data_IF_903170917791
#
_entry.id   IF_903170917791
#
_cell.length_a   1.000
_cell.length_b   1.000
_cell.length_c   1.000
_cell.angle_alpha   90.00
_cell.angle_beta   90.00
_cell.angle_gamma   90.00
#
_symmetry.space_group_name_H-M   'P 1'
#
loop_
_entity.id
_entity.type
_entity.pdbx_description
1 polymer ?
#
# COMPACT_ATOMS: atom_id res chain seq x y z
N UNK A 1 -68.75 44.83 26.24
CA UNK A 1 -67.23 44.48 26.34
C UNK A 1 -66.54 43.06 25.75
N UNK A 2 -67.26 42.33 27.72
CA UNK A 2 -66.51 40.89 27.80
C UNK A 2 -66.96 40.06 26.85
N UNK A 3 -68.47 39.60 26.41
CA UNK A 3 -68.63 38.86 25.31
C UNK A 3 -68.45 38.61 24.21
N UNK A 4 -67.62 39.99 23.54
CA UNK A 4 -67.39 39.76 22.23
C UNK A 4 -65.65 39.75 22.29
N UNK A 5 -65.06 40.12 23.05
CA UNK A 5 -63.68 40.44 23.67
C UNK A 5 -63.68 38.82 24.04
N UNK A 6 -64.64 37.84 24.24
CA UNK A 6 -64.13 36.37 24.31
C UNK A 6 -63.97 35.41 23.01
N UNK A 7 -65.52 36.10 22.53
CA UNK A 7 -65.50 35.78 21.10
C UNK A 7 -64.53 35.80 20.35
N UNK A 8 -63.72 37.27 20.36
CA UNK A 8 -62.72 37.47 19.38
C UNK A 8 -61.62 36.72 19.76
N UNK A 9 -60.84 36.28 21.27
CA UNK A 9 -60.07 35.60 21.55
C UNK A 9 -60.33 33.84 21.24
N UNK A 10 -61.30 33.42 21.45
CA UNK A 10 -62.20 32.06 20.91
C UNK A 10 -61.55 32.21 19.55
N UNK A 11 -61.90 32.83 18.47
CA UNK A 11 -61.22 33.28 17.11
C UNK A 11 -59.76 33.06 16.87
N UNK A 12 -59.34 33.61 17.85
CA UNK A 12 -57.20 33.65 17.69
C UNK A 12 -56.98 31.85 18.08
N UNK A 13 -57.76 31.86 19.40
CA UNK A 13 -56.85 30.84 19.89
C UNK A 13 -57.58 29.37 18.64
N UNK A 14 -58.86 29.23 17.93
CA UNK A 14 -59.08 28.01 17.16
C UNK A 14 -57.77 28.74 15.70
N UNK A 15 -57.75 29.99 15.48
CA UNK A 15 -57.08 30.41 14.52
C UNK A 15 -55.62 29.39 14.24
N UNK A 16 -54.80 29.65 15.59
CA UNK A 16 -53.58 29.48 15.85
C UNK A 16 -53.08 27.92 16.30
N UNK A 17 -54.64 27.21 17.16
CA UNK A 17 -54.19 25.93 17.42
C UNK A 17 -53.89 25.39 16.40
N UNK A 18 -52.58 24.54 16.76
CA UNK A 18 -52.17 23.07 15.54
C UNK A 18 -52.31 22.29 16.87
N UNK A 19 -52.32 20.80 16.12
CA UNK A 19 -52.26 19.29 16.98
C UNK A 19 -50.91 19.24 17.05
N UNK A 20 -51.06 19.22 18.48
CA UNK A 20 -50.00 18.35 19.10
C UNK A 20 -49.12 16.75 18.89
N UNK A 21 -47.94 16.83 18.32
CA UNK A 21 -47.51 15.71 18.12
C UNK A 21 -46.51 14.73 18.95
N UNK A 22 -46.70 13.61 19.25
CA UNK A 22 -45.72 12.87 20.16
C UNK A 22 -45.18 11.72 18.93
N UNK A 23 -44.12 11.80 18.97
CA UNK A 23 -43.70 10.08 18.37
C UNK A 23 -43.89 10.36 16.93
N UNK A 24 -43.91 11.51 15.98
CA UNK A 24 -44.70 11.89 14.94
C UNK A 24 -45.97 11.83 14.35
N UNK A 25 -46.78 11.03 15.67
CA UNK A 25 -48.16 10.73 15.33
C UNK A 25 -49.26 12.03 16.25
N UNK A 26 -50.26 11.91 16.02
CA UNK A 26 -50.98 13.08 16.77
C UNK A 26 -51.29 12.86 18.35
N UNK A 27 -51.03 13.59 19.35
CA UNK A 27 -51.16 13.06 21.04
C UNK A 27 -52.70 13.24 21.22
N UNK A 28 -52.50 11.35 21.12
CA UNK A 28 -53.74 11.44 21.78
C UNK A 28 -54.69 11.52 23.20
N UNK A 29 -55.76 12.11 23.75
CA UNK A 29 -56.07 12.14 25.06
C UNK A 29 -55.31 10.86 26.54
N UNK A 30 -55.46 10.03 26.20
CA UNK A 30 -54.63 8.65 26.98
C UNK A 30 -53.27 8.72 26.97
N UNK A 31 -52.79 9.50 26.13
CA UNK A 31 -51.12 9.55 26.10
C UNK A 31 -50.90 10.79 26.97
N UNK A 32 -51.52 11.93 26.29
CA UNK A 32 -51.45 12.81 27.76
C UNK A 32 -51.94 12.70 28.87
N UNK A 33 -53.13 11.43 29.01
CA UNK A 33 -53.37 11.38 30.73
C UNK A 33 -52.07 11.02 31.12
N UNK A 34 -51.48 9.95 30.79
CA UNK A 34 -50.04 8.95 30.87
C UNK A 34 -49.35 10.26 31.18
N UNK A 35 -49.06 11.02 30.42
CA UNK A 35 -48.07 11.68 30.71
C UNK A 35 -48.29 12.72 31.88
N UNK A 36 -49.71 13.52 31.96
CA UNK A 36 -49.78 14.05 33.39
C UNK A 36 -49.61 12.97 34.84
N UNK A 37 -50.43 12.10 34.50
CA UNK A 37 -49.88 11.00 35.72
C UNK A 37 -48.49 10.62 36.26
N UNK A 38 -47.84 10.97 35.31
CA UNK A 38 -46.12 10.95 35.31
C UNK A 38 -45.82 11.88 35.68
N UNK A 39 -46.45 13.14 35.33
CA UNK A 39 -45.20 14.68 35.87
C UNK A 39 -45.83 14.39 37.42
N UNK A 40 -47.48 14.42 38.01
CA UNK A 40 -47.93 14.67 38.84
C UNK A 40 -47.38 13.63 40.42
N UNK A 41 -46.72 12.38 40.00
CA UNK A 41 -46.12 11.29 40.58
C UNK A 41 -44.56 12.29 40.86
N UNK A 42 -44.00 12.39 39.73
CA UNK A 42 -42.63 13.11 39.91
C UNK A 42 -42.52 14.25 40.73
N UNK A 43 -44.22 15.22 40.53
CA UNK A 43 -44.11 16.58 41.49
C UNK A 43 -44.26 16.32 43.19
N UNK A 44 -45.21 15.04 43.75
CA UNK A 44 -45.49 14.37 44.63
C UNK A 44 -44.44 14.20 45.94
N UNK A 45 -43.53 13.67 44.76
CA UNK A 45 -41.86 12.94 45.40
C UNK A 45 -41.09 14.33 45.97
N UNK A 46 -41.58 15.30 46.02
CA UNK A 46 -40.99 16.91 46.49
C UNK A 46 -39.70 17.06 45.35
N UNK A 47 -39.31 16.24 44.33
CA UNK A 47 -38.45 17.23 43.53
C UNK A 47 -39.76 17.84 42.44
N UNK A 48 -39.57 19.31 42.32
CA UNK A 48 -40.05 19.85 41.60
C UNK A 48 -38.85 20.25 40.28
N UNK A 49 -39.13 19.73 39.60
CA UNK A 49 -37.99 20.37 38.34
C UNK A 49 -38.47 21.60 38.12
N UNK A 50 -37.67 22.06 37.76
CA UNK A 50 -38.06 23.64 36.88
C UNK A 50 -38.64 23.61 35.79
N UNK A 51 -39.68 24.02 34.89
CA UNK A 51 -39.64 23.62 33.80
C UNK A 51 -38.87 23.16 33.13
N UNK A 52 -37.69 23.60 32.66
CA UNK A 52 -36.38 22.86 31.69
C UNK A 52 -36.00 21.72 31.93
N UNK A 53 -35.85 20.73 33.53
CA UNK A 53 -35.99 19.82 33.63
C UNK A 53 -36.88 18.52 33.69
N UNK A 54 -38.03 19.09 33.52
CA UNK A 54 -38.90 17.98 33.05
C UNK A 54 -38.99 17.95 31.31
N UNK A 55 -38.43 19.47 30.79
CA UNK A 55 -38.39 19.45 28.75
C UNK A 55 -37.39 18.35 28.74
N UNK A 56 -36.17 18.52 29.65
CA UNK A 56 -34.76 17.96 29.43
C UNK A 56 -34.92 16.02 29.34
N UNK A 57 -35.79 16.26 30.39
CA UNK A 57 -35.94 14.42 31.10
C UNK A 57 -37.06 13.82 29.00
N UNK A 58 -37.66 14.63 29.04
CA UNK A 58 -38.56 14.19 27.82
C UNK A 58 -37.51 14.21 26.39
N UNK A 59 -36.17 15.21 26.37
CA UNK A 59 -35.83 15.27 25.17
C UNK A 59 -34.79 14.43 25.34
N UNK A 60 -34.31 13.46 26.38
CA UNK A 60 -32.94 12.55 26.49
C UNK A 60 -33.72 11.56 25.74
N UNK A 61 -34.66 10.90 25.61
CA UNK A 61 -34.89 9.59 25.05
C UNK A 61 -34.98 10.09 24.00
N UNK A 62 -34.89 11.23 22.77
CA UNK A 62 -35.19 11.30 21.95
C UNK A 62 -33.43 11.76 21.22
N UNK A 63 -32.69 12.49 22.17
CA UNK A 63 -31.17 12.30 22.34
C UNK A 63 -30.50 11.20 21.98
N UNK A 64 -30.62 10.33 23.02
CA UNK A 64 -30.22 8.83 22.63
C UNK A 64 -30.39 8.15 21.65
N UNK A 65 -31.71 8.35 21.20
CA UNK A 65 -32.04 7.57 19.64
C UNK A 65 -31.25 8.30 18.24
N UNK A 66 -31.21 9.22 18.20
CA UNK A 66 -30.63 10.26 17.17
C UNK A 66 -29.11 9.62 17.20
N UNK A 67 -28.46 9.81 18.91
CA UNK A 67 -26.96 8.89 18.78
C UNK A 67 -26.96 8.23 18.31
N UNK A 68 -27.53 6.85 18.87
CA UNK A 68 -27.83 5.95 17.88
C UNK A 68 -27.74 5.18 16.93
N UNK A 69 -28.79 5.95 15.98
CA UNK A 69 -28.90 6.13 14.56
C UNK A 69 -27.49 6.54 14.22
N UNK A 70 -26.89 7.96 14.36
CA UNK A 70 -25.34 8.58 14.25
C UNK A 70 -24.61 7.03 14.50
N UNK A 71 -24.84 7.04 15.55
CA UNK A 71 -23.08 5.56 15.39
C UNK A 71 -23.59 4.46 14.38
N UNK A 72 -24.52 3.99 14.26
CA UNK A 72 -25.11 2.97 13.57
C UNK A 72 -24.93 3.56 12.35
N UNK A 73 -24.97 5.11 11.45
CA UNK A 73 -24.42 5.11 10.32
C UNK A 73 -22.62 5.22 10.01
N UNK A 74 -22.08 5.84 10.83
CA UNK A 74 -20.33 5.68 11.20
C UNK A 74 -20.33 4.44 11.73
N UNK A 75 -20.70 3.44 12.04
CA UNK A 75 -20.40 2.33 11.83
C UNK A 75 -20.16 1.36 10.52
N UNK A 76 -21.09 2.09 9.44
CA UNK A 76 -21.40 1.20 8.48
C UNK A 76 -20.49 2.12 6.88
N UNK A 77 -19.77 3.24 7.85
CA UNK A 77 -18.34 3.61 7.18
C UNK A 77 -17.48 2.51 6.60
N UNK A 78 -16.89 2.75 5.47
CA UNK A 78 -15.45 1.59 5.57
C UNK A 78 -14.36 2.40 5.87
N UNK A 79 -13.76 2.33 6.35
CA UNK A 79 -12.08 2.45 7.15
C UNK A 79 -10.88 1.73 6.59
N UNK A 80 -9.48 2.38 6.13
CA UNK A 80 -9.73 3.94 6.17
C UNK A 80 -9.59 4.52 4.67
N UNK A 81 -10.36 5.82 5.19
CA UNK A 81 -10.48 6.93 4.12
C UNK A 81 -10.06 8.66 4.60
N UNK A 82 -9.62 9.24 3.33
CA UNK A 82 -9.57 10.44 3.95
C UNK A 82 -9.88 10.85 4.82
N UNK A 83 -9.26 12.34 5.70
CA UNK A 83 -9.77 13.04 6.45
C UNK A 83 -11.11 13.52 5.77
N UNK A 84 -10.76 14.73 4.97
CA UNK A 84 -11.63 15.20 4.22
C UNK A 84 -13.43 14.47 3.87
N UNK A 85 -12.99 13.18 3.39
CA UNK A 85 -14.24 11.97 3.29
C UNK A 85 -14.89 12.11 4.32
N UNK A 86 -14.23 11.82 5.35
CA UNK A 86 -14.49 11.40 6.82
C UNK A 86 -15.34 12.21 7.77
N UNK A 87 -14.90 13.40 7.25
CA UNK A 87 -15.22 14.36 7.82
C UNK A 87 -16.70 15.36 7.23
N UNK A 88 -16.48 14.99 5.71
CA UNK A 88 -18.19 15.13 4.81
C UNK A 88 -19.28 14.61 5.45
N UNK A 89 -18.87 13.18 5.68
CA UNK A 89 -19.69 12.22 6.10
C UNK A 89 -20.25 11.97 7.48
N UNK A 90 -18.89 12.81 8.11
CA UNK A 90 -19.60 13.49 9.46
C UNK A 90 -20.41 14.60 9.74
N UNK A 91 -20.78 15.40 8.84
CA UNK A 91 -21.53 16.66 8.84
C UNK A 91 -22.64 15.65 8.44
N UNK A 92 -22.94 15.21 6.98
CA UNK A 92 -23.85 14.80 6.70
C UNK A 92 -24.94 13.77 7.84
N UNK A 93 -23.95 13.20 8.57
CA UNK A 93 -24.89 12.25 9.31
C UNK A 93 -24.96 13.28 10.61
N UNK A 94 -24.13 13.81 10.98
CA UNK A 94 -24.58 14.99 12.34
C UNK A 94 -25.87 15.63 11.72
N UNK A 95 -25.80 16.17 10.49
CA UNK A 95 -26.76 16.98 10.19
C UNK A 95 -28.39 16.16 9.65
N UNK A 96 -28.19 15.12 9.80
CA UNK A 96 -29.41 13.95 9.90
C UNK A 96 -29.86 13.90 11.10
N UNK A 97 -29.02 13.65 11.79
CA UNK A 97 -29.46 13.28 13.53
C UNK A 97 -30.03 15.14 14.28
N UNK A 98 -29.14 15.78 13.99
CA UNK A 98 -29.95 16.92 14.00
C UNK A 98 -31.13 17.59 13.41
N UNK A 99 -31.23 17.03 12.44
CA UNK A 99 -33.14 17.30 11.51
C UNK A 99 -34.01 16.51 12.27
N UNK A 100 -33.29 15.08 12.62
CA UNK A 100 -34.24 14.34 13.32
C UNK A 100 -34.69 14.84 15.02
N UNK A 101 -33.96 15.13 15.31
CA UNK A 101 -33.93 15.62 16.86
C UNK A 101 -34.65 17.16 16.85
N UNK A 102 -34.86 18.41 15.47
CA UNK A 102 -35.60 19.59 15.87
C UNK A 102 -36.93 18.73 15.36
N UNK A 103 -37.30 17.75 14.54
CA UNK A 103 -38.90 17.23 14.45
C UNK A 103 -39.25 16.94 15.54
N UNK A 104 -38.31 16.31 15.97
CA UNK A 104 -39.47 15.25 17.61
C UNK A 104 -39.02 15.66 18.79
N UNK A 105 -38.17 16.72 19.09
CA UNK A 105 -37.76 17.69 20.50
C UNK A 105 -39.38 18.58 20.83
N UNK A 106 -39.28 18.26 22.19
CA UNK A 106 -40.38 19.21 23.40
C UNK A 106 -39.80 20.10 23.68
N UNK A 107 -40.66 21.16 23.37
CA UNK A 107 -40.28 22.77 23.18
C UNK A 107 -38.70 23.21 22.81
N UNK A 108 -38.45 24.21 23.08
CA UNK A 108 -37.01 24.88 22.62
C UNK A 108 -36.51 25.29 24.10
N UNK A 109 -35.78 24.25 24.23
CA UNK A 109 -34.24 23.89 25.10
C UNK A 109 -33.35 23.58 24.32
N UNK A 110 -32.40 24.49 24.59
CA UNK A 110 -30.90 24.14 23.62
C UNK A 110 -30.42 23.52 24.92
N UNK A 111 -30.36 23.40 25.48
CA UNK A 111 -29.57 22.43 26.62
C UNK A 111 -29.41 20.89 26.30
N UNK A 112 -30.82 20.20 25.85
CA UNK A 112 -30.90 18.70 25.32
C UNK A 112 -30.44 19.13 23.93
N UNK A 113 -30.19 20.01 22.63
CA UNK A 113 -29.52 19.93 21.84
C UNK A 113 -28.05 20.82 21.64
N UNK A 114 -27.52 20.72 22.92
CA UNK A 114 -26.21 21.08 23.39
C UNK A 114 -25.24 19.39 23.41
N UNK A 115 -26.42 18.83 24.41
CA UNK A 115 -26.03 17.54 24.71
C UNK A 115 -25.94 16.93 23.34
N UNK A 116 -26.56 16.31 22.57
CA UNK A 116 -27.02 15.75 21.39
C UNK A 116 -25.88 16.02 20.38
N UNK A 117 -24.96 17.27 20.21
CA UNK A 117 -24.27 17.72 19.27
C UNK A 117 -22.52 17.14 20.28
N UNK A 118 -22.62 17.55 21.88
CA UNK A 118 -21.58 16.96 22.07
C UNK A 118 -21.21 15.37 22.26
N UNK A 119 -22.19 14.29 22.17
CA UNK A 119 -22.19 13.20 22.56
C UNK A 119 -22.08 13.15 20.94
N UNK A 120 -22.16 13.02 19.59
CA UNK A 120 -21.96 12.78 17.99
C UNK A 120 -20.62 13.49 18.14
N UNK A 121 -20.12 14.34 18.47
CA UNK A 121 -18.38 14.97 19.13
C UNK A 121 -17.63 14.15 19.57
N UNK A 122 -17.96 13.40 20.55
CA UNK A 122 -17.47 11.97 21.07
C UNK A 122 -16.84 11.09 20.82
N UNK A 123 -18.93 10.46 19.81
CA UNK A 123 -18.60 9.39 18.75
C UNK A 123 -17.72 9.74 17.82
N UNK A 124 -17.56 10.98 16.86
CA UNK A 124 -16.71 11.44 15.90
C UNK A 124 -14.90 11.06 16.32
N UNK A 125 -14.65 12.08 17.54
CA UNK A 125 -13.75 11.29 17.93
C UNK A 125 -12.92 10.19 18.00
N UNK A 126 -14.25 9.25 18.61
CA UNK A 126 -13.55 7.52 18.75
C UNK A 126 -13.48 7.35 17.06
N UNK A 127 -14.59 7.27 16.32
CA UNK A 127 -14.06 6.94 14.64
C UNK A 127 -13.19 7.47 14.00
N UNK A 128 -12.58 8.97 14.48
CA UNK A 128 -11.47 9.27 13.70
C UNK A 128 -10.15 8.73 14.04
N UNK A 129 -10.19 7.96 15.70
CA UNK A 129 -9.06 7.36 16.04
C UNK A 129 -9.15 6.24 15.53
N UNK A 130 -10.16 5.33 15.20
CA UNK A 130 -10.65 4.24 14.52
C UNK A 130 -9.73 4.37 13.28
N UNK A 131 -9.78 5.04 12.34
CA UNK A 131 -9.68 5.52 10.99
C UNK A 131 -7.89 5.50 11.11
N UNK A 132 -7.82 6.31 11.82
CA UNK A 132 -5.77 6.88 12.03
C UNK A 132 -5.01 5.11 12.27
N UNK A 133 -5.90 4.55 13.19
CA UNK A 133 -5.13 3.17 13.65
C UNK A 133 -5.11 2.52 12.24
N UNK A 134 -6.43 2.31 11.47
CA UNK A 134 -6.57 1.30 10.11
C UNK A 134 -5.80 1.59 9.43
N UNK A 135 -5.50 3.37 8.98
CA UNK A 135 -4.72 3.65 8.39
C UNK A 135 -3.70 3.55 8.24
N UNK A 136 -2.92 3.61 9.82
CA UNK A 136 -1.47 3.15 9.81
C UNK A 136 -1.18 1.65 9.88
N UNK A 137 -2.25 0.66 10.32
CA UNK A 137 -1.92 -0.57 10.15
C UNK A 137 -1.97 -1.08 8.26
N UNK A 138 -2.55 -0.50 7.76
CA UNK A 138 -2.42 -0.84 6.27
C UNK A 138 -1.53 0.22 5.90
N UNK A 139 -0.50 0.93 6.14
CA UNK A 139 0.37 2.13 5.45
C UNK A 139 1.78 1.24 6.13
N UNK A 140 1.89 0.55 7.32
CA UNK A 140 2.59 -0.33 8.11
C UNK A 140 2.49 -1.30 7.30
N UNK A 141 1.92 -2.55 6.85
CA UNK A 141 1.90 -3.55 6.19
C UNK A 141 2.74 -3.48 4.46
N UNK A 142 2.11 -2.24 3.69
CA UNK A 142 2.51 -2.22 2.54
C UNK A 142 3.82 -1.85 2.49
N UNK A 143 4.29 -0.41 3.69
CA UNK A 143 5.95 -0.37 4.22
C UNK A 143 6.84 -1.64 4.31
N UNK A 144 6.08 -2.40 4.99
CA UNK A 144 7.09 -3.76 5.75
C UNK A 144 7.51 -4.88 4.49
N UNK A 145 6.25 -5.05 3.49
CA UNK A 145 5.95 -5.48 1.81
C UNK A 145 7.36 -4.88 1.11
N UNK A 146 7.18 -3.38 1.22
CA UNK A 146 8.16 -3.20 0.30
C UNK A 146 9.17 -3.17 0.93
N UNK A 147 9.96 -2.60 2.01
CA UNK A 147 11.10 -2.96 2.37
C UNK A 147 11.81 -4.32 2.57
N UNK A 148 10.52 -5.27 2.48
CA UNK A 148 11.17 -6.91 2.33
C UNK A 148 11.13 -7.17 0.80
N UNK A 149 10.77 -6.70 -0.16
CA UNK A 149 10.65 -6.45 -1.52
C UNK A 149 12.45 -5.64 -1.71
N UNK A 150 12.45 -5.02 -1.36
CA UNK A 150 14.07 -4.48 -1.65
C UNK A 150 14.74 -4.84 -0.98
N UNK A 151 14.91 -5.61 -0.01
CA UNK A 151 15.72 -6.20 0.73
C UNK A 151 16.01 -7.50 -0.27
N UNK A 152 15.26 -8.32 -0.64
CA UNK A 152 15.43 -9.38 -1.29
C UNK A 152 16.24 -9.03 -2.62
N UNK A 153 16.00 -8.05 -3.48
CA UNK A 153 16.60 -7.27 -4.66
C UNK A 153 18.22 -6.44 -4.30
N UNK A 154 18.66 -6.50 -3.22
CA UNK A 154 19.61 -6.14 -2.57
C UNK A 154 20.74 -7.39 -2.28
N UNK A 155 19.81 -8.43 -2.45
CA UNK A 155 20.79 -9.80 -2.16
C UNK A 155 20.73 -10.64 -3.35
N UNK A 156 20.13 -10.33 -4.40
CA UNK A 156 20.20 -10.20 -5.98
C UNK A 156 21.69 -11.06 -5.82
N UNK A 157 21.84 -12.30 -6.75
CA UNK A 157 23.11 -13.09 -6.73
C UNK A 157 23.98 -12.13 -8.10
N UNK A 158 23.38 -11.92 -9.00
CA UNK A 158 23.87 -10.74 -10.54
C UNK A 158 23.54 -9.37 -10.04
N UNK A 159 24.23 -8.69 -9.55
CA UNK A 159 23.62 -7.21 -9.32
C UNK A 159 23.31 -6.48 -10.48
N UNK A 160 22.38 -5.76 -10.41
CA UNK A 160 21.26 -4.82 -11.82
C UNK A 160 20.72 -3.80 -10.52
N UNK A 161 21.55 -2.45 -10.79
CA UNK A 161 20.71 -1.37 -10.65
C UNK A 161 18.95 -1.08 -11.15
N UNK A 162 19.00 -1.31 -12.17
CA UNK A 162 17.86 -0.97 -13.41
C UNK A 162 17.10 -1.98 -12.75
N UNK A 163 17.19 -3.15 -12.21
CA UNK A 163 16.04 -4.20 -11.30
C UNK A 163 15.49 -3.59 -10.07
N UNK A 164 16.49 -3.31 -9.81
CA UNK A 164 16.15 -2.56 -8.28
C UNK A 164 15.62 -1.21 -8.36
N UNK A 165 16.12 -0.39 -9.25
CA UNK A 165 15.27 1.21 -9.63
C UNK A 165 13.59 1.00 -10.14
N UNK A 166 13.14 -0.38 -10.73
CA UNK A 166 12.06 -0.50 -11.04
C UNK A 166 10.74 -1.22 -9.70
N UNK A 167 11.50 -2.01 -9.10
CA UNK A 167 11.45 -2.53 -8.16
C UNK A 167 10.94 -1.41 -6.86
N UNK A 168 11.83 -0.56 -6.61
CA UNK A 168 11.57 0.71 -6.02
C UNK A 168 10.15 1.56 -6.68
N UNK A 169 10.14 1.82 -8.14
CA UNK A 169 8.74 2.53 -8.41
C UNK A 169 7.54 1.00 -8.97
N UNK A 170 7.69 0.46 -8.40
CA UNK A 170 6.62 -0.97 -8.31
C UNK A 170 5.72 -0.43 -6.91
N UNK A 171 7.30 -0.23 -6.18
CA UNK A 171 6.23 -0.22 -4.34
C UNK A 171 5.77 0.96 -4.17
N UNK A 172 6.53 2.21 -4.90
CA UNK A 172 6.03 3.09 -5.01
C UNK A 172 4.58 3.60 -5.17
N UNK A 173 4.23 2.80 -6.12
CA UNK A 173 2.71 3.00 -7.49
C UNK A 173 1.97 2.28 -6.10
N UNK A 174 2.66 1.46 -5.77
CA UNK A 174 1.87 0.08 -5.01
C UNK A 174 1.01 1.00 -3.53
N UNK A 175 2.29 1.27 -3.28
CA UNK A 175 1.93 2.38 -1.44
C UNK A 175 0.84 3.08 -1.94
N UNK A 176 1.03 3.87 -3.03
CA UNK A 176 0.10 4.87 -3.08
C UNK A 176 -1.14 4.80 -3.48
N UNK A 177 -1.07 3.47 -3.97
CA UNK A 177 -2.71 2.88 -4.25
C UNK A 177 -3.39 2.32 -2.59
N UNK A 178 -2.66 1.77 -2.04
CA UNK A 178 -3.42 0.79 -0.84
C UNK A 178 -2.89 2.11 0.23
N UNK A 179 -2.31 2.78 0.78
CA UNK A 179 -1.98 3.61 2.07
C UNK A 179 -2.81 4.54 1.77
N UNK A 180 -4.07 5.05 2.40
CA UNK A 180 -4.82 5.43 2.27
C UNK A 180 -5.36 6.62 4.09
N UNK A 181 -5.85 7.55 3.73
CA UNK A 181 -5.99 8.08 5.40
C UNK A 181 -5.04 9.16 6.30
N UNK A 182 -5.18 9.30 7.03
CA UNK A 182 -4.36 10.08 7.63
C UNK A 182 -2.92 10.05 8.29
N UNK A 183 -2.77 8.34 8.19
CA UNK A 183 -1.38 8.44 8.28
C UNK A 183 -0.20 7.99 6.81
N UNK A 184 -0.68 8.67 5.68
CA UNK A 184 0.16 8.33 4.25
C UNK A 184 1.12 9.43 4.45
N UNK A 185 1.18 10.64 4.94
CA UNK A 185 2.47 11.95 4.85
C UNK A 185 3.10 11.04 5.75
N UNK A 186 2.93 10.98 6.73
CA UNK A 186 4.48 10.06 7.91
C UNK A 186 5.00 8.69 7.12
N UNK A 187 4.27 8.00 7.00
CA UNK A 187 4.29 6.65 6.05
C UNK A 187 4.83 6.77 4.94
N UNK A 188 4.75 7.95 4.07
CA UNK A 188 5.91 8.45 2.63
C UNK A 188 6.88 8.93 2.97
N UNK A 189 7.46 9.56 4.04
CA UNK A 189 8.42 10.43 4.26
C UNK A 189 9.17 9.27 4.72
N UNK A 190 8.72 8.28 5.57
CA UNK A 190 9.35 6.54 5.98
C UNK A 190 10.04 6.25 4.87
N UNK A 191 9.26 5.79 3.96
CA UNK A 191 9.72 5.13 2.60
C UNK A 191 10.58 5.43 1.96
N UNK A 192 10.61 6.95 1.53
CA UNK A 192 11.07 7.86 0.83
C UNK A 192 12.75 7.20 1.21
N UNK A 193 12.79 7.49 2.68
CA UNK A 193 13.87 7.71 3.56
C UNK A 193 14.53 5.89 3.53
N UNK A 194 13.65 5.19 3.62
CA UNK A 194 14.32 3.81 3.71
C UNK A 194 14.35 3.24 2.19
N UNK A 195 13.95 3.51 1.08
CA UNK A 195 14.20 3.17 -0.44
C UNK A 195 15.60 4.07 -0.44
N UNK A 196 15.87 5.63 -0.47
CA UNK A 196 16.92 6.56 -0.42
C UNK A 196 17.98 5.76 -0.22
N UNK A 197 18.01 4.71 1.41
CA UNK A 197 18.62 4.50 2.12
C UNK A 197 19.16 2.94 1.11
N UNK A 198 18.78 2.26 1.08
CA UNK A 198 18.65 0.79 0.14
C UNK A 198 19.15 1.07 -0.83
N UNK A 199 18.93 1.89 -1.60
CA UNK A 199 19.32 2.61 -3.21
C UNK A 199 21.10 2.89 -3.13
N UNK A 200 21.44 3.21 -1.69
CA UNK A 200 22.63 4.25 -1.48
C UNK A 200 23.54 2.96 -1.14
N UNK A 201 22.72 2.34 -0.57
CA UNK A 201 23.89 0.91 0.19
C UNK A 201 23.94 -0.06 -1.12
N UNK A 202 23.11 -0.59 -1.54
CA UNK A 202 22.71 -0.95 -2.90
C UNK A 202 24.23 -0.51 -4.42
N UNK A 203 23.90 0.60 -4.55
CA UNK A 203 24.99 1.50 -5.22
C UNK A 203 26.58 1.27 -4.36
N UNK A 204 26.98 1.38 -3.16
CA UNK A 204 28.01 1.28 -2.35
C UNK A 204 28.37 -0.43 -3.00
N UNK A 205 27.84 -1.31 -2.76
CA UNK A 205 28.21 -2.54 -3.28
C UNK A 205 27.93 -3.05 -4.46
N UNK A 206 27.62 -2.40 -5.20
CA UNK A 206 26.96 -3.08 -6.47
C UNK A 206 28.44 -2.73 -7.97
N UNK A 207 29.05 -1.39 -7.24
CA UNK A 207 30.44 -1.43 -8.09
C UNK A 207 31.53 -2.73 -7.64
N UNK A 208 31.60 -3.17 -6.63
CA UNK A 208 32.78 -4.04 -5.80
C UNK A 208 32.09 -5.42 -6.54
N UNK A 209 30.63 -5.45 -6.33
CA UNK A 209 30.21 -6.94 -6.93
C UNK A 209 29.93 -7.14 -8.25
N UNK A 210 30.09 -6.17 -9.15
CA UNK A 210 30.08 -6.25 -10.79
C UNK A 210 31.62 -6.49 -11.66
N UNK A 211 32.41 -5.60 -10.42
CA UNK A 211 33.90 -5.58 -10.74
C UNK A 211 34.17 -7.31 -10.43
N UNK A 212 34.18 -7.50 -9.11
CA UNK A 212 34.45 -9.03 -8.64
C UNK A 212 34.01 -9.96 -10.15
N UNK A 213 32.71 -9.73 -9.94
CA UNK A 213 31.95 -10.83 -11.39
C UNK A 213 32.66 -10.81 -12.41
N UNK A 214 32.74 -9.46 -13.47
CA UNK A 214 33.15 -9.33 -14.16
C UNK A 214 34.95 -10.35 -14.62
N UNK A 215 35.54 -9.92 -13.31
CA UNK A 215 36.90 -10.46 -13.45
C UNK A 215 36.84 -12.38 -13.13
N UNK A 216 35.83 -12.60 -12.07
CA UNK A 216 35.60 -14.24 -12.10
C UNK A 216 34.93 -14.92 -13.91
N UNK A 217 34.00 -13.99 -14.44
CA UNK A 217 33.95 -14.70 -15.63
C UNK A 217 35.21 -14.27 -16.60
N UNK A 218 36.28 -13.37 -16.67
CA UNK A 218 36.92 -13.04 -17.85
C UNK A 218 38.03 -14.67 -17.33
N UNK A 219 38.45 -15.06 -16.29
CA UNK A 219 38.80 -15.94 -15.68
C UNK A 219 39.07 -17.35 -16.08
N UNK A 220 36.86 -17.52 -15.85
CA UNK A 220 36.08 -18.59 -16.43
C UNK A 220 36.57 -18.64 -18.20
N UNK A 221 36.23 -17.95 -18.49
CA UNK A 221 35.73 -17.37 -20.17
C UNK A 221 37.69 -17.74 -21.05
N UNK A 222 38.19 -17.72 -20.03
CA UNK A 222 40.07 -18.66 -20.58
C UNK A 222 40.12 -19.72 -20.43
N UNK A 223 39.79 -20.23 -19.18
CA UNK A 223 39.34 -21.81 -19.08
C UNK A 223 38.60 -22.42 -19.87
N UNK A 224 37.51 -22.02 -19.75
CA UNK A 224 36.82 -23.04 -21.32
C UNK A 224 37.36 -22.62 -22.30
N UNK A 225 37.70 -21.69 -22.88
CA UNK A 225 37.86 -21.58 -24.09
C UNK A 225 39.32 -22.42 -24.58
N UNK A 226 40.28 -22.15 -23.37
CA UNK A 226 41.03 -23.08 -23.78
C UNK A 226 41.19 -24.31 -23.83
N UNK A 227 40.41 -25.25 -22.60
CA UNK A 227 40.49 -26.38 -22.53
C UNK A 227 39.11 -27.17 -22.85
N UNK A 228 37.85 -26.16 -23.35
CA UNK A 228 36.53 -27.27 -23.70
C UNK A 228 36.74 -26.73 -25.53
N UNK A 229 36.87 -25.91 -25.99
CA UNK A 229 36.31 -25.28 -27.11
C UNK A 229 37.37 -25.24 -27.94
N UNK A 230 39.15 -24.76 -27.36
CA UNK A 230 40.18 -24.57 -28.31
C UNK A 230 39.81 -23.86 -29.32
N UNK A 231 39.56 -22.47 -28.93
CA UNK A 231 39.28 -21.17 -29.44
C UNK A 231 40.06 -20.40 -29.09
N UNK A 232 41.57 -19.97 -30.12
CA UNK A 232 42.54 -19.04 -29.32
C UNK A 232 42.14 -17.63 -29.48
N UNK A 233 41.27 -17.33 -30.32
CA UNK A 233 40.85 -15.76 -30.19
C UNK A 233 40.21 -15.12 -29.08
N UNK A 234 39.16 -16.14 -28.78
CA UNK A 234 38.00 -16.04 -27.21
C UNK A 234 39.41 -16.10 -26.06
N UNK A 235 40.09 -16.79 -25.89
CA UNK A 235 41.30 -16.88 -24.83
C UNK A 235 41.89 -15.43 -25.37
N UNK A 236 42.67 -15.14 -26.34
CA UNK A 236 43.21 -13.78 -26.27
C UNK A 236 42.12 -12.72 -25.65
N UNK A 237 41.49 -12.65 -25.98
CA UNK A 237 40.13 -11.78 -25.21
C UNK A 237 39.89 -11.72 -23.76
N UNK A 238 39.65 -12.72 -23.41
CA UNK A 238 39.90 -12.93 -22.23
C UNK A 238 40.81 -12.73 -21.05
N UNK A 239 42.08 -13.03 -21.88
CA UNK A 239 42.83 -12.29 -20.92
C UNK A 239 43.14 -10.87 -21.16
N UNK A 240 43.14 -10.46 -22.47
CA UNK A 240 42.73 -9.09 -22.64
C UNK A 240 41.62 -8.39 -21.42
N UNK A 241 40.44 -8.73 -21.52
CA UNK A 241 39.60 -7.98 -20.79
C UNK A 241 40.12 -8.24 -19.28
N UNK A 242 40.79 -9.29 -18.69
CA UNK A 242 41.65 -9.94 -17.48
C UNK A 242 42.54 -9.04 -17.28
N UNK A 243 43.38 -8.36 -18.27
CA UNK A 243 44.62 -7.42 -18.25
C UNK A 243 43.91 -6.13 -17.99
N UNK A 244 42.81 -5.45 -18.54
CA UNK A 244 42.05 -4.24 -18.46
C UNK A 244 41.39 -4.33 -16.71
N UNK A 245 40.50 -5.57 -16.56
CA UNK A 245 40.13 -5.01 -15.53
C UNK A 245 41.25 -5.12 -13.92
N UNK A 246 42.55 -5.74 -14.03
CA UNK A 246 43.40 -5.84 -13.07
C UNK A 246 44.33 -4.74 -13.03
N UNK A 247 44.47 -3.79 -14.11
CA UNK A 247 45.34 -2.83 -14.83
C UNK A 247 45.13 -1.97 -14.38
N UNK A 248 43.86 -1.78 -14.79
CA UNK A 248 42.68 -0.15 -15.25
C UNK A 248 42.81 0.46 -13.97
N UNK A 249 41.90 -0.46 -13.02
CA UNK A 249 41.78 0.32 -11.53
C UNK A 249 42.99 0.93 -11.42
N UNK A 250 44.04 0.47 -11.39
CA UNK A 250 45.52 0.15 -10.53
C UNK A 250 46.12 2.01 -10.88
N UNK A 251 45.80 2.34 -11.96
CA UNK A 251 46.18 3.76 -12.83
C UNK A 251 45.01 4.94 -12.14
N UNK A 252 44.20 4.56 -11.38
CA UNK A 252 43.32 5.07 -10.69
C UNK A 252 43.76 5.74 -9.04
N UNK A 253 44.71 5.20 -8.88
CA UNK A 253 45.41 5.05 -7.47
C UNK A 253 46.13 6.38 -6.82
N UNK A 254 46.21 7.67 -7.93
CA UNK A 254 46.75 8.50 -7.57
C UNK A 254 45.99 9.84 -8.54
N UNK A 255 44.75 9.39 -8.71
CA UNK A 255 43.84 10.87 -9.42
C UNK A 255 42.57 10.96 -8.10
N UNK A 256 42.59 12.08 -8.15
CA UNK A 256 41.31 13.03 -7.45
C UNK A 256 39.71 12.09 -7.96
N UNK A 257 39.85 11.09 -8.87
CA UNK A 257 38.33 10.74 -9.50
C UNK A 257 38.51 9.75 -9.17
N UNK A 258 37.64 8.63 -8.95
CA UNK A 258 37.14 7.32 -8.90
C UNK A 258 37.35 6.49 -10.13
N UNK A 259 37.86 5.52 -10.29
CA UNK A 259 37.57 4.54 -11.41
C UNK A 259 36.04 4.31 -11.88
N UNK A 260 35.42 4.07 -10.43
CA UNK A 260 33.72 4.08 -11.27
C UNK A 260 33.07 5.12 -11.81
N UNK A 261 33.22 6.19 -11.84
CA UNK A 261 33.29 7.09 -11.96
C UNK A 261 33.39 7.94 -13.81
N UNK A 262 34.41 6.70 -14.23
CA UNK A 262 35.06 6.88 -15.64
C UNK A 262 33.75 6.33 -16.56
N UNK A 263 33.85 7.43 -18.12
CA UNK A 263 33.00 6.65 -18.95
C UNK A 263 33.01 5.31 -19.53
N UNK A 264 34.25 4.75 -18.92
CA UNK A 264 34.21 3.46 -20.11
C UNK A 264 33.63 2.57 -18.60
N UNK A 265 34.21 2.59 -17.40
CA UNK A 265 33.03 2.02 -16.33
C UNK A 265 31.15 2.10 -16.79
N UNK A 266 31.20 3.39 -16.71
CA UNK A 266 29.83 3.32 -16.93
C UNK A 266 29.41 2.51 -18.05
N UNK A 267 29.64 2.74 -19.59
CA UNK A 267 29.71 1.96 -20.71
C UNK A 267 29.70 0.72 -20.31
N UNK A 268 30.24 0.23 -19.31
CA UNK A 268 30.58 -1.07 -19.52
C UNK A 268 29.60 -1.71 -18.37
N UNK A 269 29.23 -0.75 -17.51
CA UNK A 269 28.04 -1.26 -16.20
C UNK A 269 26.50 -1.23 -17.08
N UNK A 270 26.23 -0.19 -17.93
CA UNK A 270 25.47 -0.49 -18.80
C UNK A 270 24.87 -1.35 -19.99
N UNK A 271 26.49 -1.96 -20.34
CA UNK A 271 26.05 -2.92 -21.00
C UNK A 271 26.21 -4.92 -20.61
N UNK A 272 26.45 -4.47 -19.29
CA UNK A 272 26.13 -5.49 -17.86
C UNK A 272 24.89 -5.69 -17.66
N UNK A 273 24.17 -4.42 -17.19
CA UNK A 273 22.96 -4.33 -17.32
C UNK A 273 21.79 -4.76 -17.95
N UNK A 274 22.33 -4.23 -19.67
CA UNK A 274 21.34 -5.22 -20.55
C UNK A 274 21.69 -6.66 -20.57
N UNK A 275 22.82 -7.07 -20.54
CA UNK A 275 23.31 -8.55 -20.70
C UNK A 275 22.19 -9.32 -19.09
N UNK A 276 22.50 -8.60 -18.19
CA UNK A 276 22.13 -9.40 -16.49
C UNK A 276 20.70 -9.35 -16.58
N UNK A 277 20.04 -7.89 -16.85
CA UNK A 277 18.74 -8.21 -17.12
C UNK A 277 18.11 -7.24 -18.71
N UNK A 278 17.55 -8.13 -18.85
CA UNK A 278 16.52 -8.10 -20.25
C UNK A 278 15.01 -8.49 -19.81
N UNK A 279 14.18 -7.19 -20.21
CA UNK A 279 12.48 -8.03 -20.05
C UNK A 279 12.27 -9.11 -20.51
N UNK A 280 12.53 -9.48 -21.46
CA UNK A 280 12.90 -11.08 -21.85
C UNK A 280 13.64 -12.19 -21.10
N UNK A 281 14.36 -11.80 -20.86
CA UNK A 281 15.64 -13.25 -20.25
C UNK A 281 16.29 -12.74 -19.08
N UNK A 282 15.60 -12.97 -17.98
CA UNK A 282 16.46 -12.55 -16.72
C UNK A 282 17.35 -13.49 -16.45
N UNK A 283 18.62 -13.56 -16.45
CA UNK A 283 19.58 -14.51 -16.69
C UNK A 283 19.86 -14.94 -15.47
N UNK A 284 19.58 -14.56 -14.39
CA UNK A 284 19.43 -14.70 -12.58
C UNK A 284 18.46 -16.15 -12.65
N UNK A 285 17.57 -16.31 -13.50
CA UNK A 285 16.45 -17.16 -13.34
C UNK A 285 16.68 -18.57 -14.70
N UNK A 286 16.90 -17.71 -15.82
CA UNK A 286 16.76 -18.40 -16.81
C UNK A 286 18.64 -18.89 -17.38
N UNK A 287 19.42 -18.09 -16.66
CA UNK A 287 21.03 -18.30 -16.81
C UNK A 287 21.37 -20.32 -16.70
N UNK A 288 20.64 -20.44 -15.76
CA UNK A 288 21.29 -21.62 -15.14
C UNK A 288 20.62 -22.87 -16.33
N UNK A 289 19.47 -22.93 -16.68
CA UNK A 289 18.92 -23.44 -17.58
C UNK A 289 19.14 -23.45 -18.77
N UNK A 290 19.94 -22.30 -19.32
CA UNK A 290 20.52 -22.09 -20.50
C UNK A 290 22.12 -22.26 -20.85
N UNK A 291 22.49 -22.32 -19.55
CA UNK A 291 23.85 -23.25 -19.40
C UNK A 291 23.86 -24.91 -19.33
N UNK A 292 22.71 -25.22 -19.12
CA UNK A 292 22.24 -26.67 -18.83
C UNK A 292 21.61 -26.95 -20.54
N UNK A 293 21.38 -26.45 -21.22
CA UNK A 293 20.94 -26.82 -22.67
C UNK A 293 22.22 -26.89 -23.49
N UNK A 294 23.50 -25.71 -23.14
CA UNK A 294 24.11 -25.19 -23.97
C UNK A 294 25.43 -26.48 -23.94
N UNK A 295 25.67 -27.06 -22.30
CA UNK A 295 26.42 -28.04 -22.18
C UNK A 295 25.72 -29.47 -22.89
N UNK A 296 24.71 -29.79 -22.30
CA UNK A 296 23.92 -30.99 -23.48
C UNK A 296 24.10 -31.10 -24.59
N UNK A 297 23.79 -29.88 -25.48
CA UNK A 297 24.20 -29.73 -26.72
C UNK A 297 25.66 -30.15 -27.44
N UNK A 298 26.25 -29.31 -26.39
CA UNK A 298 27.50 -29.49 -26.95
C UNK A 298 28.09 -31.36 -26.39
N UNK A 299 27.88 -31.45 -25.52
CA UNK A 299 27.76 -33.42 -25.76
C UNK A 299 26.92 -33.67 -26.17
N UNK A 300 26.38 -33.61 -26.80
CA UNK A 300 25.44 -34.48 -27.68
C UNK A 300 25.88 -34.40 -29.28
N UNK A 301 26.77 -33.27 -29.74
CA UNK A 301 27.56 -32.80 -30.30
C UNK A 301 29.03 -33.53 -30.55
N UNK A 302 29.14 -33.98 -29.65
CA UNK A 302 30.67 -34.57 -29.28
C UNK A 302 30.23 -36.05 -29.69
N UNK A 303 29.01 -36.30 -28.69
CA UNK A 303 29.40 -37.88 -29.09
C UNK A 303 28.75 -38.37 -30.14
N UNK A 304 27.94 -37.49 -30.99
CA UNK A 304 27.61 -37.64 -33.17
C UNK A 304 29.04 -37.84 -33.26
N UNK A 305 29.34 -36.93 -33.19
CA UNK A 305 31.34 -36.56 -33.67
C UNK A 305 31.94 -38.06 -33.77
N UNK A 306 32.22 -38.64 -32.17
CA UNK A 306 32.66 -39.84 -32.07
C UNK A 306 32.00 -40.97 -32.31
N UNK A 307 30.91 -40.85 -32.47
CA UNK A 307 29.97 -42.18 -33.37
C UNK A 307 30.52 -42.18 -34.97
N UNK A 308 30.26 -41.09 -35.81
CA UNK A 308 30.65 -40.55 -36.67
C UNK A 308 31.73 -41.16 -37.43
N UNK A 309 32.89 -40.79 -36.70
CA UNK A 309 34.12 -41.21 -36.41
C UNK A 309 34.59 -42.20 -36.71
N UNK A 310 34.00 -43.40 -35.69
CA UNK A 310 33.69 -44.58 -35.30
C UNK A 310 33.29 -45.80 -36.28
N UNK A 311 32.20 -44.94 -37.10
CA UNK A 311 31.40 -45.71 -38.25
C UNK A 311 32.45 -45.74 -39.52
N UNK A 312 33.17 -44.51 -39.59
CA UNK A 312 34.31 -44.53 -40.94
C UNK A 312 35.37 -45.05 -40.68
N UNK A 313 35.97 -45.25 -39.53
CA UNK A 313 37.01 -46.06 -39.35
C UNK A 313 37.30 -47.60 -39.41
N UNK A 314 35.26 -47.60 -38.90
CA UNK A 314 35.02 -49.27 -39.16
C UNK A 314 34.44 -49.66 -41.17
N UNK A 315 34.39 -48.31 -41.88
CA UNK A 315 33.92 -48.51 -43.14
C UNK A 315 35.39 -48.67 -44.04
N UNK A 316 36.66 -47.95 -43.50
CA UNK A 316 37.79 -48.23 -43.96
C UNK A 316 38.34 -49.06 -43.84
N UNK A 317 38.63 -49.87 -42.52
CA UNK A 317 38.69 -51.73 -42.14
C UNK A 317 38.19 -52.72 -43.05
N UNK A 318 37.00 -52.58 -43.43
CA UNK A 318 36.07 -53.16 -44.27
C UNK A 318 36.56 -53.36 -45.55
N UNK A 319 36.93 -51.94 -46.36
CA UNK A 319 37.07 -51.58 -47.62
C UNK A 319 38.76 -52.55 -47.85
N UNK A 320 39.68 -52.42 -46.80
CA UNK A 320 41.31 -52.44 -46.49
C UNK A 320 41.57 -54.56 -46.98
N UNK A 321 39.99 -55.42 -45.80
CA UNK A 321 39.84 -56.74 -46.78
C UNK A 321 39.29 -56.96 -47.45
N UNK A 322 38.92 -55.95 -48.79
CA UNK A 322 38.24 -56.52 -50.19
C UNK A 322 39.59 -56.27 -50.65
N UNK A 323 40.08 -56.43 -50.96
CA UNK A 323 41.81 -55.54 -51.43
C UNK A 323 42.92 -56.71 -51.45
N UNK A 324 43.03 -57.71 -50.43
CA UNK A 324 43.74 -59.08 -50.49
C UNK A 324 43.27 -60.17 -50.70
N UNK A 325 42.60 -60.41 -52.33
CA UNK A 325 42.55 -61.67 -53.06
C UNK A 325 42.73 -61.15 -54.28
#
# INVERSE_FOLDING_TARGET
GYVRQRKELGQVVNGLAEPKRLKGELLTGAQFADLLERTVEALNKGDIPMAGSVVAMFNRDIVWRCQEEYSSAMRRVVLPMSEDALELEHEDQKSAAQRQYDAERFGMSDTSASELSAAIDKEYQTVVASNALKSAQACEQYHALCEEAVDTLEEMKLPSLRKLERGIERCNASFVHYCVGPSLGTYDQKLSKSLSRGRSHFKQSYNQRLFNGLLAITVLCVVVHRFVIKNSLMELLGWAGFGFLELYPKLYFGSATSFYESNLWLQLAAVWEVLAFNPVLDLEEMGPLLLGMSCLAYLGVRCYRRRRAGKRSRQVMGVDKDLDV
#
